data_IF_976333633018
#
_entry.id   IF_976333633018
#
_cell.length_a   1.000
_cell.length_b   1.000
_cell.length_c   1.000
_cell.angle_alpha   90.00
_cell.angle_beta   90.00
_cell.angle_gamma   90.00
#
_symmetry.space_group_name_H-M   'P 1'
#
loop_
_entity.id
_entity.type
_entity.pdbx_description
1 polymer ?
#
# COMPACT_ATOMS: atom_id res chain seq x y z
N UNK A 1 2.21 15.15 -12.61
CA UNK A 1 0.44 14.84 -11.35
C UNK A 1 -0.71 14.35 -12.07
N UNK A 2 -1.00 13.49 -11.82
CA UNK A 2 -2.39 13.37 -11.99
C UNK A 2 -3.87 13.44 -10.68
N UNK A 3 -4.20 13.93 -10.20
CA UNK A 3 -5.13 13.84 -8.92
C UNK A 3 -6.50 13.67 -9.06
N UNK A 4 -7.05 13.47 -8.18
CA UNK A 4 -8.08 13.44 -7.78
C UNK A 4 -8.83 13.59 -5.61
N UNK A 5 -8.92 14.74 -5.39
CA UNK A 5 -9.20 15.24 -4.17
C UNK A 5 -9.79 14.51 -3.63
N UNK A 6 -11.36 14.59 -4.53
CA UNK A 6 -12.46 14.09 -3.93
C UNK A 6 -12.23 12.38 -3.22
N UNK A 7 -11.83 11.75 -4.74
CA UNK A 7 -11.44 10.15 -4.17
C UNK A 7 -9.96 9.97 -3.59
N UNK A 8 -9.61 11.28 -2.87
CA UNK A 8 -7.85 11.09 -2.37
C UNK A 8 -7.15 9.88 -2.90
N UNK A 9 -7.19 10.09 -4.32
CA UNK A 9 -6.03 9.28 -5.24
C UNK A 9 -4.98 10.24 -6.15
N UNK A 10 -3.96 9.84 -6.26
CA UNK A 10 -2.91 10.72 -7.01
C UNK A 10 -2.00 9.77 -8.01
N UNK A 11 -1.62 9.89 -9.06
CA UNK A 11 -0.28 9.61 -9.50
C UNK A 11 0.45 10.40 -9.76
N UNK A 12 1.72 10.29 -9.27
CA UNK A 12 3.13 11.42 -10.08
C UNK A 12 4.11 10.37 -10.21
N UNK A 13 4.81 11.08 -11.22
CA UNK A 13 6.37 10.75 -11.86
C UNK A 13 7.04 11.87 -11.51
N UNK A 14 8.71 11.18 -11.35
CA UNK A 14 9.57 11.86 -11.43
C UNK A 14 10.59 11.23 -11.89
N UNK A 15 12.14 12.11 -12.05
CA UNK A 15 12.92 11.42 -12.51
C UNK A 15 14.05 11.30 -11.39
N UNK A 16 14.72 10.29 -11.04
CA UNK A 16 15.37 9.22 -9.63
C UNK A 16 16.86 10.69 -10.04
N UNK A 17 17.10 10.37 -8.75
CA UNK A 17 18.66 11.58 -8.66
C UNK A 17 19.68 10.62 -7.58
N UNK A 18 19.29 9.50 -6.96
CA UNK A 18 19.72 8.84 -5.91
C UNK A 18 20.17 9.66 -4.62
N UNK A 19 19.70 11.24 -4.77
CA UNK A 19 19.42 12.21 -3.82
C UNK A 19 18.92 12.20 -2.93
N UNK A 20 18.78 12.22 -1.40
CA UNK A 20 17.40 13.04 -0.55
C UNK A 20 16.74 14.37 -1.32
N UNK A 21 15.75 13.55 -1.16
CA UNK A 21 14.85 14.89 -2.02
C UNK A 21 13.31 14.78 -1.20
N UNK A 22 12.53 15.36 -2.24
CA UNK A 22 10.76 15.43 -1.64
C UNK A 22 10.17 15.23 -3.67
N UNK A 23 9.17 14.84 -3.17
CA UNK A 23 8.25 14.41 -4.46
C UNK A 23 6.52 15.20 -3.98
N UNK A 24 6.08 16.20 -4.97
CA UNK A 24 4.85 16.57 -4.78
C UNK A 24 3.85 15.40 -5.30
N UNK A 25 2.73 15.63 -4.60
CA UNK A 25 1.57 14.29 -4.71
C UNK A 25 0.40 14.67 -5.36
N UNK A 26 0.17 15.80 -4.92
CA UNK A 26 -1.25 16.68 -5.66
C UNK A 26 -2.21 16.44 -4.55
N UNK A 27 -2.22 15.84 -3.72
CA UNK A 27 -3.42 15.31 -2.63
C UNK A 27 -3.68 16.89 -1.67
N UNK A 28 -4.53 16.92 -1.62
CA UNK A 28 -4.96 18.12 -0.32
C UNK A 28 -4.05 17.88 1.37
N UNK A 29 -4.19 16.63 1.46
CA UNK A 29 -3.75 16.02 2.70
C UNK A 29 -2.85 15.53 2.51
N UNK A 30 -2.02 14.72 3.61
CA UNK A 30 -0.94 13.95 3.51
C UNK A 30 -1.45 12.49 3.07
N UNK A 31 -0.50 11.69 2.08
CA UNK A 31 -1.32 10.57 1.65
C UNK A 31 -0.64 8.81 2.53
N UNK A 32 -1.85 8.60 3.43
CA UNK A 32 -1.76 7.16 4.18
C UNK A 32 -1.21 6.03 3.30
N UNK A 33 -0.97 5.84 2.19
CA UNK A 33 -0.67 4.62 1.72
C UNK A 33 0.47 5.56 0.25
N UNK A 34 1.55 5.25 0.24
CA UNK A 34 2.01 5.17 -1.16
C UNK A 34 2.52 3.91 -2.25
N UNK A 35 2.56 3.94 -3.32
CA UNK A 35 3.28 2.49 -3.72
C UNK A 35 3.63 3.11 -5.16
N UNK A 36 5.17 2.95 -4.83
CA UNK A 36 6.07 3.42 -5.93
C UNK A 36 6.98 2.72 -6.57
N UNK A 37 7.32 2.15 -8.01
CA UNK A 37 7.94 1.83 -8.94
C UNK A 37 8.98 2.32 -9.92
N UNK A 38 10.28 1.79 -10.05
CA UNK A 38 10.85 2.33 -11.27
C UNK A 38 10.53 1.77 -12.33
N UNK A 39 10.03 2.31 -13.43
CA UNK A 39 9.59 1.95 -14.64
C UNK A 39 10.56 1.41 -15.85
N UNK A 40 11.77 1.56 -15.36
CA UNK A 40 13.09 1.31 -16.44
C UNK A 40 13.87 -0.27 -15.57
N UNK A 41 13.89 -0.18 -14.12
CA UNK A 41 14.43 -1.55 -13.62
C UNK A 41 13.65 -2.42 -13.40
N UNK A 42 14.71 -3.71 -12.50
CA UNK A 42 13.49 -4.74 -12.34
C UNK A 42 13.35 -4.82 -10.83
N UNK A 43 13.56 -3.45 -10.27
CA UNK A 43 13.23 -2.95 -8.92
C UNK A 43 12.20 -3.44 -8.14
N UNK A 44 12.00 -3.62 -6.94
CA UNK A 44 9.98 -4.15 -6.28
C UNK A 44 9.91 -3.06 -6.13
N UNK A 45 8.39 -3.02 -6.31
CA UNK A 45 7.25 -2.31 -5.90
C UNK A 45 7.71 -1.86 -4.39
N UNK A 46 8.27 -0.94 -3.57
CA UNK A 46 7.52 -0.17 -2.52
C UNK A 46 6.59 0.41 -2.24
N UNK A 47 6.39 0.25 -1.01
CA UNK A 47 5.10 0.68 -0.02
C UNK A 47 5.15 0.93 0.97
N UNK A 48 4.91 2.75 0.88
CA UNK A 48 5.01 3.01 2.55
C UNK A 48 3.61 3.40 2.63
N UNK A 49 3.44 3.27 4.39
CA UNK A 49 2.01 3.29 5.08
C UNK A 49 2.28 4.37 6.16
N UNK A 50 1.23 4.65 7.04
CA UNK A 50 0.97 5.52 8.10
C UNK A 50 0.60 4.27 9.27
N UNK A 51 0.62 3.27 8.63
CA UNK A 51 0.53 1.89 9.30
C UNK A 51 0.98 0.44 9.24
N UNK A 52 2.09 0.93 8.74
CA UNK A 52 2.86 -0.39 8.91
C UNK A 52 3.52 0.11 10.40
N UNK A 53 4.32 -0.95 10.76
CA UNK A 53 5.05 -0.82 11.95
C UNK A 53 6.01 0.34 11.82
N UNK A 54 6.26 1.36 12.56
CA UNK A 54 7.65 2.32 12.27
C UNK A 54 7.42 3.27 10.89
N UNK A 55 5.94 3.72 10.89
CA UNK A 55 5.54 4.10 9.69
C UNK A 55 6.71 5.15 8.95
N UNK A 56 6.33 4.82 7.51
CA UNK A 56 7.67 5.18 7.00
C UNK A 56 8.95 5.67 7.19
N UNK A 57 9.40 4.52 8.12
CA UNK A 57 10.58 4.03 8.08
C UNK A 57 10.80 2.42 7.24
N UNK A 58 9.58 1.69 7.66
CA UNK A 58 9.66 0.58 7.13
C UNK A 58 9.31 0.68 5.99
N UNK A 59 9.15 -0.41 4.88
CA UNK A 59 8.37 -0.04 3.95
C UNK A 59 8.18 -1.89 3.33
N UNK A 60 7.27 -2.12 2.55
CA UNK A 60 7.02 -3.41 2.24
C UNK A 60 6.95 -3.52 1.06
N UNK A 61 6.92 -4.86 0.16
CA UNK A 61 7.11 -5.03 -1.51
C UNK A 61 5.91 -5.78 -1.82
N UNK A 62 4.86 -4.99 -2.49
CA UNK A 62 3.55 -5.03 -2.95
C UNK A 62 3.83 -6.25 -4.06
N UNK A 63 5.11 -6.98 -4.44
CA UNK A 63 5.03 -7.73 -6.13
C UNK A 63 6.18 -8.70 -5.11
N UNK A 64 6.15 -8.99 -3.89
CA UNK A 64 6.90 -9.92 -3.37
C UNK A 64 6.49 -10.22 -1.61
N UNK A 65 6.69 -11.28 -0.92
CA UNK A 65 6.67 -11.84 0.51
C UNK A 65 7.00 -11.13 1.71
N UNK A 66 7.96 -10.69 1.62
CA UNK A 66 8.45 -10.12 2.96
C UNK A 66 7.89 -9.51 4.30
N UNK A 67 8.42 -9.51 5.73
CA UNK A 67 7.60 -8.59 6.22
C UNK A 67 8.32 -7.01 6.21
N UNK A 68 7.48 -6.33 6.53
CA UNK A 68 7.65 -4.70 6.60
C UNK A 68 9.08 -4.76 6.94
N UNK A 69 9.90 -4.13 6.53
CA UNK A 69 11.36 -4.01 6.76
C UNK A 69 12.02 -2.40 6.76
N UNK A 70 12.94 -2.23 7.78
CA UNK A 70 13.63 -0.92 7.72
C UNK A 70 14.29 -0.91 6.29
N UNK A 71 14.05 0.35 6.16
CA UNK A 71 14.35 1.11 4.72
C UNK A 71 14.41 2.41 4.51
N UNK A 72 15.64 2.95 4.94
CA UNK A 72 15.63 5.12 5.10
C UNK A 72 15.94 5.37 3.75
N UNK A 73 16.41 4.38 2.92
CA UNK A 73 16.89 4.81 1.66
C UNK A 73 15.37 4.47 0.34
N UNK A 74 14.63 4.29 0.73
CA UNK A 74 12.80 4.48 0.22
C UNK A 74 12.36 5.91 0.54
N UNK A 75 11.49 6.07 1.71
CA UNK A 75 11.30 7.52 2.31
C UNK A 75 11.43 8.47 2.90
N UNK A 76 13.16 8.10 2.85
CA UNK A 76 14.09 9.24 4.22
C UNK A 76 13.57 8.96 5.54
N UNK A 77 12.94 8.09 6.36
CA UNK A 77 11.91 7.85 7.69
C UNK A 77 11.29 9.22 7.53
N UNK A 78 10.69 9.86 6.79
CA UNK A 78 9.92 10.73 7.12
C UNK A 78 8.95 10.77 6.15
N UNK A 79 7.67 10.86 7.47
CA UNK A 79 6.09 10.88 7.39
C UNK A 79 6.15 11.63 5.75
N UNK A 80 4.87 11.32 4.73
CA UNK A 80 4.71 12.81 4.41
C UNK A 80 3.60 13.97 5.09
N UNK A 81 3.56 14.91 4.01
CA UNK A 81 3.07 16.24 4.81
C UNK A 81 2.38 16.20 3.62
N UNK A 82 1.01 17.65 3.54
CA UNK A 82 -0.07 17.57 3.03
C UNK A 82 0.28 18.18 1.63
N UNK A 83 1.80 17.96 1.14
CA UNK A 83 2.28 18.83 -0.51
C UNK A 83 3.24 17.84 -0.82
N UNK A 84 4.30 17.28 -0.10
CA UNK A 84 5.19 16.47 -0.44
C UNK A 84 5.56 15.21 0.24
N UNK A 85 6.11 14.05 -0.25
CA UNK A 85 6.52 12.60 0.46
C UNK A 85 8.36 13.26 0.08
N UNK A 86 8.95 12.49 0.97
CA UNK A 86 10.34 12.77 1.06
C UNK A 86 10.93 10.83 0.00
N UNK A 87 11.89 10.90 -0.21
CA UNK A 87 12.54 10.17 -0.98
C UNK A 87 13.88 10.21 -0.59
N UNK A 88 14.49 8.99 -0.08
CA UNK A 88 15.35 8.59 0.16
C UNK A 88 16.70 8.32 -1.03
N UNK A 89 17.79 7.88 -0.83
CA UNK A 89 18.90 7.71 -1.84
C UNK A 89 18.74 6.37 -2.69
N UNK A 90 17.88 5.62 -2.20
CA UNK A 90 17.84 4.39 -2.52
C UNK A 90 17.94 4.15 -4.40
N UNK A 91 18.15 3.40 -4.86
CA UNK A 91 17.82 2.68 -6.29
C UNK A 91 16.56 2.36 -6.62
N UNK A 92 15.52 1.99 -5.76
CA UNK A 92 14.96 1.06 -6.40
C UNK A 92 13.49 2.07 -6.97
N UNK A 93 13.33 3.64 -5.70
CA UNK A 93 12.54 4.62 -6.30
C UNK A 93 13.52 5.93 -6.66
N UNK A 94 14.35 5.41 -6.66
CA UNK A 94 15.15 7.12 -7.08
C UNK A 94 16.75 6.73 -7.60
N UNK A 95 16.33 6.03 -8.74
CA UNK A 95 17.63 5.59 -9.56
C UNK A 95 18.03 6.68 -10.64
N UNK A 96 19.08 7.27 -10.87
CA UNK A 96 19.90 8.53 -11.44
C UNK A 96 18.89 8.45 -12.47
N UNK A 97 18.09 9.16 -13.10
CA UNK A 97 17.87 9.11 -14.70
C UNK A 97 17.10 8.15 -14.73
N UNK A 98 16.39 7.43 -14.22
CA UNK A 98 14.86 6.37 -13.86
C UNK A 98 13.84 7.09 -14.13
N UNK A 99 13.08 7.02 -14.99
CA UNK A 99 11.46 7.11 -14.45
C UNK A 99 10.65 6.55 -13.48
N UNK A 100 10.51 7.25 -12.49
CA UNK A 100 9.71 6.82 -11.21
C UNK A 100 8.28 7.03 -11.25
N UNK A 101 7.44 5.94 -11.06
CA UNK A 101 5.73 6.23 -10.87
C UNK A 101 5.72 5.70 -9.35
N UNK A 102 4.39 7.26 -9.12
CA UNK A 102 3.79 6.87 -7.74
C UNK A 102 2.09 6.72 -7.42
N UNK A 103 1.77 5.87 -7.08
CA UNK A 103 0.42 5.99 -6.39
C UNK A 103 -0.08 5.89 -5.35
N UNK A 104 -0.37 7.24 -4.81
CA UNK A 104 -0.94 8.36 -3.89
C UNK A 104 -1.98 7.85 -3.34
N UNK A 105 -2.51 7.69 -1.87
CA UNK A 105 -3.83 7.08 -1.33
C UNK A 105 -4.21 7.71 -0.24
N UNK A 106 -5.46 8.58 -0.03
CA UNK A 106 -5.70 9.27 1.03
C UNK A 106 -7.36 8.16 1.40
N UNK A 107 -7.45 8.03 2.93
CA UNK A 107 -8.36 7.06 3.61
C UNK A 107 -9.84 8.40 3.20
N UNK A 108 -10.78 8.25 2.65
CA UNK A 108 -12.33 8.79 2.32
C UNK A 108 -12.91 8.64 2.65
N UNK A 109 -14.10 9.27 3.93
CA UNK A 109 -15.14 8.65 4.50
C UNK A 109 -16.21 7.96 3.99
N UNK A 110 -16.54 6.69 3.77
CA UNK A 110 -17.92 5.96 3.26
C UNK A 110 -17.05 5.49 1.95
N UNK A 111 -15.81 5.73 1.04
CA UNK A 111 -15.40 5.69 0.12
C UNK A 111 -13.80 4.37 0.33
N UNK A 112 -13.00 4.50 0.69
CA UNK A 112 -11.96 4.03 1.28
C UNK A 112 -11.13 3.98 2.74
N UNK A 113 -10.53 2.92 2.75
CA UNK A 113 -9.63 3.24 4.19
C UNK A 113 -8.46 2.24 4.02
N UNK A 114 -7.12 3.63 4.64
CA UNK A 114 -6.24 2.61 4.89
C UNK A 114 -5.94 2.30 6.07
N UNK A 115 -5.52 1.15 6.79
CA UNK A 115 -5.10 0.39 8.51
C UNK A 115 -4.84 -0.08 8.44
N UNK A 116 -4.56 -0.66 9.83
CA UNK A 116 -3.95 -1.41 10.50
C UNK A 116 -4.67 -2.53 11.49
N UNK A 117 -4.87 -3.59 11.76
CA UNK A 117 -5.16 -4.74 12.66
C UNK A 117 -4.28 -5.47 13.38
N UNK A 118 -4.56 -5.71 14.90
CA UNK A 118 -3.80 -7.28 15.41
C UNK A 118 -4.99 -8.44 15.64
N UNK A 119 -4.48 -9.34 14.17
CA UNK A 119 -4.73 -10.67 14.30
C UNK A 119 -5.11 -11.46 15.49
N UNK A 120 -6.20 -11.95 16.32
CA UNK A 120 -6.23 -12.47 17.30
C UNK A 120 -6.50 -14.07 17.72
N UNK A 121 -5.85 -14.52 16.15
CA UNK A 121 -6.03 -16.17 16.07
C UNK A 121 -7.34 -17.04 16.28
N UNK A 122 -8.50 -16.45 16.66
CA UNK A 122 -9.13 -17.00 16.48
C UNK A 122 -10.28 -16.69 14.89
N UNK A 123 -11.02 -17.75 14.43
CA UNK A 123 -11.45 -17.90 13.56
C UNK A 123 -12.94 -17.20 13.73
N UNK A 124 -13.90 -16.47 15.24
CA UNK A 124 -13.82 -15.43 15.10
C UNK A 124 -13.29 -14.14 15.23
N UNK A 125 -12.92 -13.57 14.36
CA UNK A 125 -11.39 -12.87 13.58
C UNK A 125 -11.75 -11.04 14.26
N UNK A 126 -10.90 -9.95 14.15
CA UNK A 126 -10.88 -8.98 14.30
C UNK A 126 -11.73 -8.40 14.49
N UNK A 127 -13.11 -7.54 14.61
CA UNK A 127 -13.26 -6.28 13.81
C UNK A 127 -12.73 -5.42 13.45
N UNK A 128 -13.34 -4.91 12.24
CA UNK A 128 -12.30 -3.98 12.33
C UNK A 128 -13.37 -2.68 11.40
N UNK A 129 -13.81 -1.73 12.07
CA UNK A 129 -14.68 -0.66 10.89
C UNK A 129 -13.87 0.30 10.53
N UNK A 130 -14.48 0.05 8.86
CA UNK A 130 -14.33 0.75 7.72
C UNK A 130 -14.76 1.73 7.95
N UNK A 131 -16.01 2.52 7.74
CA UNK A 131 -17.00 3.29 8.12
C UNK A 131 -17.80 3.35 6.73
N UNK A 132 -17.56 1.78 5.94
CA UNK A 132 -18.72 1.83 4.76
C UNK A 132 -18.79 0.02 4.90
N UNK A 133 -19.00 -0.77 3.46
CA UNK A 133 -19.41 -1.95 3.40
C UNK A 133 -18.08 -1.90 2.35
N UNK A 134 -17.01 -2.53 2.58
CA UNK A 134 -16.07 -2.37 1.44
C UNK A 134 -16.27 -3.49 0.44
N UNK A 135 -16.66 -2.98 -0.56
CA UNK A 135 -16.49 -3.79 -2.37
C UNK A 135 -15.05 -4.65 -2.33
N UNK A 136 -13.90 -3.90 -1.79
CA UNK A 136 -12.90 -4.62 -2.15
C UNK A 136 -11.72 -4.34 -1.31
N UNK A 137 -10.94 -5.81 -1.00
CA UNK A 137 -9.76 -5.31 0.30
C UNK A 137 -8.45 -6.00 -0.04
N UNK A 138 -7.62 -5.29 -0.14
CA UNK A 138 -6.35 -6.17 0.05
C UNK A 138 -5.71 -5.91 1.85
N UNK A 139 -5.46 -7.39 2.11
CA UNK A 139 -4.32 -7.99 3.36
C UNK A 139 -3.08 -7.56 2.61
N UNK A 140 -1.99 -7.25 3.86
CA UNK A 140 -0.57 -7.86 4.33
C UNK A 140 -0.34 -7.89 5.31
N UNK A 141 0.32 -9.36 5.68
CA UNK A 141 0.63 -9.48 7.02
C UNK A 141 2.47 -8.20 7.06
N UNK A 142 2.25 -7.82 8.25
CA UNK A 142 3.25 -6.76 8.37
C UNK A 142 4.46 -7.21 9.06
N UNK A 143 4.40 -8.66 9.87
CA UNK A 143 5.32 -9.13 10.73
C UNK A 143 5.74 -10.46 10.25
N UNK A 144 5.77 -11.07 9.31
CA UNK A 144 6.22 -12.47 8.27
C UNK A 144 5.50 -12.25 7.43
N UNK A 145 6.70 -13.15 6.70
CA UNK A 145 6.72 -13.31 5.17
C UNK A 145 5.51 -14.09 4.36
N UNK A 146 4.39 -13.33 4.44
CA UNK A 146 3.53 -13.61 3.99
C UNK A 146 2.93 -13.59 1.99
N UNK A 147 2.27 -13.52 1.43
CA UNK A 147 1.68 -13.19 0.34
C UNK A 147 0.66 -11.68 0.48
N UNK A 148 0.44 -11.00 -0.42
CA UNK A 148 -0.48 -9.94 -0.32
C UNK A 148 -1.76 -10.70 -0.66
N UNK A 149 -2.78 -10.83 0.00
CA UNK A 149 -3.92 -11.11 -0.20
C UNK A 149 -5.45 -9.97 -0.75
N UNK A 150 -5.95 -10.29 -1.68
CA UNK A 150 -7.16 -9.66 -2.30
C UNK A 150 -8.55 -10.20 -2.21
N UNK A 151 -9.50 -9.80 -1.92
CA UNK A 151 -10.79 -10.44 -1.81
C UNK A 151 -12.07 -9.17 -2.61
N UNK A 152 -12.65 -9.81 -2.81
CA UNK A 152 -14.37 -8.39 -3.46
C UNK A 152 -15.11 -9.34 -3.37
N UNK A 153 -16.40 -8.42 -3.44
CA UNK A 153 -17.57 -8.73 -2.99
C UNK A 153 -18.53 -9.60 -4.51
N UNK A 154 -18.08 -9.35 -5.45
CA UNK A 154 -18.12 -10.27 -6.58
C UNK A 154 -17.87 -11.24 -7.06
N UNK A 155 -16.83 -11.60 -6.96
CA UNK A 155 -16.71 -13.42 -6.81
C UNK A 155 -17.18 -13.88 -5.86
N UNK A 156 -17.39 -13.69 -4.60
CA UNK A 156 -17.94 -13.90 -3.20
C UNK A 156 -18.80 -12.84 -3.33
N UNK A 157 -20.15 -13.14 -2.96
CA UNK A 157 -21.10 -11.88 -3.39
C UNK A 157 -22.23 -12.52 -1.71
N UNK A 158 -21.88 -13.14 -1.01
CA UNK A 158 -22.24 -13.48 0.21
C UNK A 158 -21.03 -13.51 1.66
N UNK A 159 -21.08 -13.62 2.57
CA UNK A 159 -20.40 -14.22 3.75
C UNK A 159 -20.28 -15.70 3.79
N UNK A 160 -19.20 -16.75 4.14
CA UNK A 160 -17.92 -15.45 4.11
C UNK A 160 -17.56 -15.10 2.59
N UNK A 161 -16.58 -14.22 2.72
CA UNK A 161 -15.81 -13.77 0.85
C UNK A 161 -14.60 -14.43 1.34
N UNK A 162 -14.77 -15.82 0.32
CA UNK A 162 -12.97 -16.85 0.27
C UNK A 162 -12.97 -16.93 -0.70
N UNK A 163 -13.32 -16.12 -1.79
CA UNK A 163 -12.15 -16.26 -2.94
C UNK A 163 -11.55 -15.13 -3.13
N UNK A 164 -10.22 -15.92 -2.64
CA UNK A 164 -8.99 -15.21 -2.89
C UNK A 164 -7.90 -14.96 -4.10
N UNK A 165 -7.61 -13.81 -4.12
CA UNK A 165 -6.27 -13.93 -5.48
C UNK A 165 -4.85 -13.30 -4.82
N UNK A 166 -3.75 -13.45 -5.02
CA UNK A 166 -2.72 -12.51 -4.73
C UNK A 166 -2.60 -11.41 -5.75
N UNK A 167 -1.63 -10.29 -5.03
CA UNK A 167 -1.60 -9.53 -5.69
C UNK A 167 0.20 -9.43 -6.54
N UNK A 168 0.82 -10.32 -5.55
CA UNK A 168 2.51 -10.51 -5.55
C UNK A 168 2.47 -11.36 -6.46
N UNK A 169 1.72 -12.49 -6.73
CA UNK A 169 2.26 -13.60 -7.97
C UNK A 169 0.95 -13.99 -8.49
N UNK A 170 1.27 -15.56 -9.42
CA UNK A 170 0.31 -15.70 -10.51
C UNK A 170 -0.61 -16.56 -10.08
N UNK A 171 -0.71 -17.43 -8.76
CA UNK A 171 -1.45 -18.76 -8.07
C UNK A 171 -2.86 -18.38 -8.82
N UNK A 172 -3.38 -19.34 -9.02
CA UNK A 172 -4.76 -19.77 -9.33
C UNK A 172 -5.59 -19.02 -8.08
N UNK A 173 -6.98 -18.34 -8.15
CA UNK A 173 -7.75 -18.19 -7.06
C UNK A 173 -8.05 -19.49 -6.22
N UNK A 174 -7.94 -19.22 -4.70
CA UNK A 174 -8.21 -20.26 -3.55
C UNK A 174 -8.71 -20.15 -2.45
N UNK A 175 -9.99 -20.75 -2.08
CA UNK A 175 -11.03 -20.65 -1.02
C UNK A 175 -10.29 -20.57 -0.22
N UNK A 176 -10.50 -19.52 1.25
CA UNK A 176 -9.69 -19.05 2.11
C UNK A 176 -11.20 -18.51 3.15
N UNK A 177 -11.53 -19.11 4.49
CA UNK A 177 -12.61 -18.22 4.97
C UNK A 177 -11.90 -17.11 6.37
N UNK A 178 -11.69 -16.17 5.86
CA UNK A 178 -10.71 -15.04 6.73
C UNK A 178 -11.74 -13.57 6.22
N UNK A 179 -12.51 -13.91 5.92
CA UNK A 179 -13.05 -12.10 5.49
C UNK A 179 -14.77 -11.98 5.59
N UNK A 180 -15.24 -11.71 6.41
CA UNK A 180 -16.53 -11.14 6.75
C UNK A 180 -16.83 -9.36 6.20
N UNK A 181 -17.77 -9.33 5.55
CA UNK A 181 -18.08 -7.38 5.24
C UNK A 181 -19.55 -7.65 5.31
N UNK A 182 -19.80 -6.80 6.44
CA UNK A 182 -21.14 -6.47 7.10
C UNK A 182 -21.59 -5.14 6.43
#
# INVERSE_FOLDING_TARGET
>A
IRDSTTSGFSIVTWTGTEAVGTVAHGLSTAPDLIIAKDTESGAAWRVGSDDIPTAWEYVMYLNQTPAATDENTAFNDTAPTASVFSLGSGQDINTSGNTIVAYCFNSIEGYSKVGSYVGNANNDGTFIYTGFAPAYIWIKNTDSAYDWYQTDNKRSPYNERNKTLYLNNSNAEETYSWVDLD
#
